data_IF_788817007662
#
_entry.id   IF_788817007662
#
_cell.length_a   1.000
_cell.length_b   1.000
_cell.length_c   1.000
_cell.angle_alpha   90.00
_cell.angle_beta   90.00
_cell.angle_gamma   90.00
#
_symmetry.space_group_name_H-M   'P 1'
#
loop_
_entity.id
_entity.type
_entity.pdbx_description
1 polymer ?
#
# COMPACT_ATOMS: atom_id res chain seq x y z
N UNK A 1 4.59 0.25 15.26
CA UNK A 1 4.81 1.17 14.52
C UNK A 1 5.67 1.12 13.16
N UNK A 2 6.18 1.39 11.97
CA UNK A 2 6.81 1.13 10.83
C UNK A 2 6.06 1.92 9.89
N UNK A 3 6.90 3.12 9.44
CA UNK A 3 6.11 4.02 8.16
C UNK A 3 7.20 3.54 7.03
N UNK A 4 6.52 4.02 5.79
CA UNK A 4 7.36 3.62 4.70
C UNK A 4 7.14 4.34 3.14
N UNK A 5 7.71 5.40 2.52
CA UNK A 5 7.47 6.43 1.89
C UNK A 5 8.11 6.35 0.68
N UNK A 6 7.09 7.16 -0.39
CA UNK A 6 7.92 7.21 -1.46
C UNK A 6 7.77 8.89 -1.80
N UNK A 7 8.68 9.87 -1.87
CA UNK A 7 8.10 11.33 -2.38
C UNK A 7 8.24 11.40 -3.56
N UNK A 8 8.37 10.72 -4.17
CA UNK A 8 8.52 10.53 -5.83
C UNK A 8 7.38 10.13 -6.69
N UNK A 9 7.22 10.89 -8.01
CA UNK A 9 6.06 10.37 -9.01
C UNK A 9 6.30 8.94 -9.15
N UNK A 10 5.69 7.99 -8.68
CA UNK A 10 6.01 6.36 -9.77
C UNK A 10 5.12 6.28 -10.46
N UNK A 11 5.13 5.92 -12.03
CA UNK A 11 4.36 5.12 -12.50
C UNK A 11 4.11 3.89 -12.00
N UNK A 12 2.91 3.06 -11.96
CA UNK A 12 2.95 1.45 -11.64
C UNK A 12 2.34 1.36 -12.73
N UNK A 13 2.64 -0.27 -13.02
CA UNK A 13 1.36 -0.58 -14.16
C UNK A 13 0.47 -1.45 -13.29
N UNK A 14 -0.60 -1.80 -14.34
CA UNK A 14 -1.93 -2.55 -13.29
C UNK A 14 -1.76 -3.82 -13.04
N UNK A 15 -2.17 -4.07 -11.41
CA UNK A 15 -1.77 -5.23 -10.99
C UNK A 15 -0.61 -5.56 -10.43
N UNK A 16 0.38 -3.98 -10.64
CA UNK A 16 1.26 -4.32 -9.63
C UNK A 16 1.72 -3.44 -8.36
N UNK A 17 2.51 -3.70 -8.08
CA UNK A 17 2.72 -3.21 -6.50
C UNK A 17 3.81 -1.84 -6.78
N UNK A 18 3.36 -0.45 -5.66
CA UNK A 18 3.99 0.22 -5.54
C UNK A 18 5.31 0.27 -4.80
N UNK A 19 6.55 0.39 -4.99
CA UNK A 19 8.40 0.62 -4.98
C UNK A 19 7.87 1.22 -3.49
N UNK A 20 8.18 1.00 -2.29
CA UNK A 20 8.04 1.63 -1.28
C UNK A 20 9.65 2.17 -0.78
N UNK A 21 10.68 3.58 -1.31
CA UNK A 21 11.57 3.78 -1.51
C UNK A 21 12.65 3.67 -0.33
N UNK A 22 11.62 4.51 0.70
CA UNK A 22 12.02 5.12 2.11
C UNK A 22 11.60 4.17 3.37
N UNK A 23 12.11 3.79 4.59
CA UNK A 23 11.94 3.50 5.68
C UNK A 23 11.84 5.03 6.67
N UNK A 24 11.14 5.85 6.88
CA UNK A 24 11.12 7.26 7.72
C UNK A 24 10.70 6.59 9.09
N UNK A 25 10.09 5.85 9.29
CA UNK A 25 10.37 4.98 11.24
C UNK A 25 10.11 3.41 10.75
N UNK A 26 11.53 2.97 11.12
CA UNK A 26 11.76 1.19 11.33
C UNK A 26 11.02 0.83 12.69
N UNK A 27 9.92 -0.60 12.85
CA UNK A 27 9.91 -1.06 13.66
C UNK A 27 10.72 -2.35 14.04
N UNK A 28 10.27 -3.10 14.88
CA UNK A 28 11.17 -3.92 16.04
C UNK A 28 10.66 -5.07 14.58
N UNK A 29 11.47 -6.33 15.44
CA UNK A 29 11.43 -7.11 14.54
C UNK A 29 9.97 -7.61 14.15
N UNK A 30 8.91 -7.39 14.37
CA UNK A 30 7.83 -7.88 13.96
C UNK A 30 7.21 -6.88 12.41
N UNK A 31 7.71 -5.80 12.10
CA UNK A 31 7.34 -5.57 10.10
C UNK A 31 8.81 -5.48 9.66
N UNK A 32 8.79 -5.94 8.64
CA UNK A 32 10.05 -6.22 7.82
C UNK A 32 9.62 -5.61 6.44
N UNK A 33 10.68 -4.97 5.57
CA UNK A 33 10.95 -4.27 4.67
C UNK A 33 12.62 -4.33 4.09
N UNK A 34 12.72 -4.24 2.82
CA UNK A 34 13.62 -3.87 2.06
C UNK A 34 13.31 -2.33 1.03
N UNK A 35 14.21 -1.66 1.16
CA UNK A 35 14.34 -0.52 0.42
C UNK A 35 13.78 -0.60 -1.21
N UNK A 36 13.17 -0.08 -1.71
CA UNK A 36 12.58 -0.10 -2.91
C UNK A 36 11.48 -1.69 -3.37
N UNK A 37 11.37 -2.07 -2.56
CA UNK A 37 10.36 -3.50 -2.87
C UNK A 37 9.11 -3.06 -1.99
N UNK A 38 7.94 -3.19 -2.96
CA UNK A 38 6.69 -3.09 -3.08
C UNK A 38 5.49 -3.88 -2.06
N UNK A 39 6.46 -4.80 -1.17
CA UNK A 39 6.03 -5.30 -0.11
C UNK A 39 6.52 -5.44 1.47
N UNK A 40 5.70 -5.24 2.28
CA UNK A 40 6.06 -5.01 3.10
C UNK A 40 5.85 -6.43 3.99
N UNK A 41 6.43 -6.80 5.45
CA UNK A 41 5.80 -7.80 5.66
C UNK A 41 5.98 -8.04 7.41
N UNK A 42 4.16 -8.55 7.61
CA UNK A 42 4.07 -8.55 8.88
C UNK A 42 4.16 -9.93 9.78
N UNK A 43 4.57 -10.14 10.82
CA UNK A 43 4.89 -11.04 11.60
C UNK A 43 4.07 -11.45 12.73
N UNK A 44 3.38 -12.78 13.00
CA UNK A 44 3.32 -12.87 14.24
C UNK A 44 3.84 -12.68 15.55
N UNK A 45 4.24 -12.14 15.72
CA UNK A 45 5.41 -12.02 17.02
C UNK A 45 4.91 -11.49 18.19
N UNK A 46 3.80 -12.90 18.79
CA UNK A 46 3.26 -12.59 20.15
C UNK A 46 2.76 -13.94 21.05
N UNK A 47 2.85 -13.79 21.89
CA UNK A 47 2.12 -14.87 22.99
C UNK A 47 0.78 -15.47 22.69
N UNK A 48 -0.05 -14.19 22.26
CA UNK A 48 -1.20 -14.51 22.42
C UNK A 48 -1.57 -15.34 20.86
N UNK A 49 -2.99 -15.42 20.21
CA UNK A 49 -3.17 -16.35 19.28
C UNK A 49 -2.73 -15.81 18.04
N UNK A 50 -2.71 -14.43 17.61
CA UNK A 50 -2.36 -13.67 16.71
C UNK A 50 -2.07 -12.28 16.84
N UNK A 51 -1.49 -11.03 16.23
CA UNK A 51 -0.88 -9.94 16.39
C UNK A 51 -1.55 -9.27 15.65
N UNK A 52 -2.35 -8.18 15.77
CA UNK A 52 -3.26 -7.41 15.72
C UNK A 52 -2.34 -6.08 14.34
N UNK A 53 -2.65 -5.91 13.64
CA UNK A 53 -1.93 -4.72 12.82
C UNK A 53 -2.67 -4.04 12.37
N UNK A 54 -3.09 -2.40 12.38
CA UNK A 54 -3.82 -1.41 11.46
C UNK A 54 -2.36 -1.10 10.35
N UNK A 55 -2.87 -1.31 9.10
CA UNK A 55 -2.26 -0.85 7.99
C UNK A 55 -2.83 0.13 7.63
N UNK A 56 -2.62 1.52 7.12
CA UNK A 56 -2.70 3.03 6.51
C UNK A 56 -1.66 3.24 5.56
N UNK A 57 -2.63 3.43 4.66
CA UNK A 57 -2.06 4.33 3.01
C UNK A 57 -2.88 5.29 2.70
N UNK A 58 -1.75 6.34 2.50
CA UNK A 58 -2.74 7.85 1.60
C UNK A 58 -1.37 8.04 0.54
N UNK A 59 -1.95 8.60 -1.02
CA UNK A 59 -1.29 9.12 -1.78
C UNK A 59 -1.64 9.45 -2.40
N UNK A 60 -1.31 10.27 -3.50
CA UNK A 60 -1.97 11.17 -4.55
C UNK A 60 -2.29 10.26 -5.50
N UNK A 61 -3.04 10.13 -6.71
CA UNK A 61 -2.99 9.16 -7.87
C UNK A 61 -3.69 9.75 -9.11
N UNK A 62 -2.72 9.57 -10.46
CA UNK A 62 -3.20 10.44 -11.69
C UNK A 62 -3.70 9.70 -12.64
N UNK A 63 -3.72 9.75 -13.56
CA UNK A 63 -3.75 9.14 -15.10
C UNK A 63 -2.24 9.79 -15.46
N UNK A 64 -1.08 8.71 -15.65
CA UNK A 64 -0.43 9.52 -16.59
C UNK A 64 -0.94 10.28 -17.96
N UNK A 65 0.36 10.83 -18.32
CA UNK A 65 0.25 12.12 -19.69
C UNK A 65 -0.19 10.47 -21.09
N UNK A 66 -1.33 10.76 -21.62
CA UNK A 66 -1.44 9.39 -22.95
C UNK A 66 -2.30 8.71 -22.32
N UNK A 67 -2.35 8.48 -21.01
CA UNK A 67 -3.84 7.40 -20.34
C UNK A 67 -4.83 7.40 -20.67
N UNK A 68 -6.26 6.90 -20.81
CA UNK A 68 -6.91 7.03 -20.87
C UNK A 68 -8.42 7.20 -19.79
N UNK A 69 -9.03 8.54 -19.78
CA UNK A 69 -9.94 8.69 -19.09
C UNK A 69 -10.93 7.58 -18.43
N UNK A 70 -10.78 6.95 -17.31
CA UNK A 70 -11.31 6.09 -16.46
C UNK A 70 -11.08 5.72 -15.17
N UNK A 71 -11.81 5.41 -14.29
CA UNK A 71 -11.69 5.38 -12.66
C UNK A 71 -10.25 4.52 -12.28
N UNK A 72 -9.58 5.45 -11.67
CA UNK A 72 -8.21 4.75 -11.55
C UNK A 72 -8.70 4.37 -10.00
N UNK A 73 -7.95 3.25 -9.62
CA UNK A 73 -7.68 2.77 -8.09
C UNK A 73 -6.43 2.36 -7.46
N UNK A 74 -6.24 2.51 -6.25
CA UNK A 74 -5.04 1.43 -5.63
C UNK A 74 -6.38 0.67 -4.91
N UNK A 75 -5.47 -0.16 -3.90
CA UNK A 75 -5.80 -1.45 -2.73
C UNK A 75 -4.98 -1.79 -2.26
N UNK A 76 -5.21 -2.22 -0.66
CA UNK A 76 -4.10 -3.07 -0.03
C UNK A 76 -4.26 -4.26 -0.16
N UNK A 77 -3.00 -4.82 -0.47
CA UNK A 77 -3.05 -6.28 -1.09
C UNK A 77 -2.59 -7.39 0.30
N UNK A 78 -3.12 -8.05 0.41
CA UNK A 78 -2.40 -8.92 1.69
C UNK A 78 -2.33 -10.67 0.78
N UNK A 79 -1.58 -10.98 0.67
CA UNK A 79 -0.47 -12.17 0.46
C UNK A 79 -0.73 -11.90 -1.48
N UNK A 80 -0.64 -11.04 -1.42
CA UNK A 80 -0.92 -10.97 -3.48
C UNK A 80 -2.30 -10.89 -4.15
N UNK A 81 -3.63 -10.38 -2.70
CA UNK A 81 -5.06 -10.82 -3.54
C UNK A 81 -5.67 -8.75 -2.46
N UNK A 82 -5.71 -8.23 -3.53
CA UNK A 82 -6.53 -7.20 -3.37
C UNK A 82 -7.46 -7.02 -2.43
N UNK A 83 -7.83 -6.22 -1.37
CA UNK A 83 -8.58 -6.59 -0.34
C UNK A 83 -9.44 -4.95 -1.15
N UNK A 84 -10.65 -5.92 -1.48
CA UNK A 84 -12.08 -4.70 -1.99
C UNK A 84 -12.45 -3.97 -0.80
N UNK A 85 -12.48 -4.49 0.48
CA UNK A 85 -12.59 -3.21 1.07
C UNK A 85 -11.73 -2.04 1.69
N UNK A 86 -10.58 -2.50 1.26
CA UNK A 86 -9.65 -0.96 1.46
C UNK A 86 -9.01 -0.77 0.31
N UNK A 87 -9.78 -0.69 -0.84
CA UNK A 87 -9.97 -0.03 -2.20
C UNK A 87 -10.24 1.57 -2.38
N UNK A 88 -9.15 2.36 -3.01
CA UNK A 88 -9.77 3.70 -2.80
C UNK A 88 -9.98 4.19 -4.32
N UNK A 89 -10.99 4.76 -4.81
CA UNK A 89 -10.91 4.83 -6.60
C UNK A 89 -11.12 5.97 -6.73
N UNK A 90 -10.70 6.85 -7.23
CA UNK A 90 -11.03 8.30 -8.26
C UNK A 90 -12.09 8.09 -9.39
N UNK A 91 -11.82 9.18 -10.35
CA UNK A 91 -12.83 9.49 -11.32
C UNK A 91 -11.81 10.51 -12.17
N UNK A 92 -10.67 10.59 -12.50
CA UNK A 92 -10.20 11.71 -12.83
C UNK A 92 -10.38 12.02 -14.16
N UNK A 93 -10.69 13.28 -14.44
CA UNK A 93 -11.52 13.99 -15.94
C UNK A 93 -10.67 13.70 -17.06
N UNK A 94 -9.49 14.05 -16.83
CA UNK A 94 -8.14 14.29 -17.32
C UNK A 94 -6.66 13.30 -16.74
N UNK A 95 -5.81 13.45 -17.70
CA UNK A 95 -4.68 13.10 -17.43
C UNK A 95 -3.74 14.12 -16.48
N UNK A 96 -3.04 13.77 -15.52
CA UNK A 96 -2.18 14.57 -14.58
C UNK A 96 -2.98 15.22 -13.40
N UNK A 97 -4.39 15.05 -13.50
CA UNK A 97 -4.89 15.22 -12.43
C UNK A 97 -4.78 14.38 -11.32
N UNK A 98 -4.53 14.89 -10.03
CA UNK A 98 -3.96 14.36 -8.73
C UNK A 98 -4.75 14.37 -7.87
N UNK A 99 -5.79 13.24 -7.45
CA UNK A 99 -6.30 13.09 -6.31
C UNK A 99 -5.94 12.55 -4.92
N UNK A 100 -5.89 13.13 -4.12
CA UNK A 100 -5.83 12.45 -2.60
C UNK A 100 -6.76 11.41 -2.51
N UNK A 101 -5.49 10.26 -1.65
CA UNK A 101 -6.60 8.90 -1.76
C UNK A 101 -6.16 8.53 -0.44
N UNK A 102 -6.87 7.86 0.70
CA UNK A 102 -6.22 7.23 1.62
C UNK A 102 -7.47 5.67 1.88
N UNK A 103 -6.97 4.92 2.16
CA UNK A 103 -7.19 3.33 2.58
C UNK A 103 -6.99 2.90 3.75
N UNK A 104 -7.18 1.93 4.89
CA UNK A 104 -6.86 1.52 5.88
C UNK A 104 -7.30 -0.23 6.26
N UNK A 105 -6.69 -0.93 6.67
CA UNK A 105 -7.47 -2.22 6.72
C UNK A 105 -6.76 -2.80 8.70
N UNK A 106 -7.67 -3.27 9.02
CA UNK A 106 -6.70 -4.29 10.30
C UNK A 106 -6.24 -5.78 10.07
N UNK A 107 -5.08 -6.38 9.70
CA UNK A 107 -4.61 -7.34 9.83
C UNK A 107 -4.31 -8.35 10.89
N UNK A 108 -5.09 -9.51 11.00
CA UNK A 108 -4.57 -10.50 11.52
C UNK A 108 -3.14 -11.06 11.28
N UNK A 109 -2.18 -11.76 12.04
CA UNK A 109 -1.20 -11.98 11.70
C UNK A 109 -1.28 -13.42 12.45
N UNK A 110 -1.10 -14.88 12.25
CA UNK A 110 -1.31 -15.93 12.87
C UNK A 110 -0.41 -15.92 13.82
N UNK A 111 -0.04 -16.27 14.98
CA UNK A 111 1.11 -16.26 16.06
C UNK A 111 2.45 -17.51 14.82
N UNK A 112 3.55 -17.16 15.04
CA UNK A 112 4.52 -17.45 14.68
C UNK A 112 4.81 -17.86 13.23
N UNK A 113 3.35 -17.35 12.66
CA UNK A 113 3.22 -17.01 11.15
C UNK A 113 3.72 -15.36 10.52
N UNK A 114 4.40 -15.16 9.08
CA UNK A 114 4.13 -14.02 8.51
C UNK A 114 3.01 -13.69 7.30
N UNK A 115 2.77 -12.72 7.35
CA UNK A 115 2.34 -12.19 6.11
C UNK A 115 2.76 -10.97 5.31
N UNK A 116 2.69 -11.28 4.20
CA UNK A 116 3.32 -9.49 3.33
C UNK A 116 1.65 -8.81 2.84
N UNK A 117 2.39 -7.90 2.46
CA UNK A 117 1.05 -6.76 2.08
C UNK A 117 1.87 -6.06 1.45
N UNK A 118 0.97 -5.21 0.38
CA UNK A 118 1.37 -4.17 -0.83
C UNK A 118 0.70 -3.01 -0.86
N UNK A 119 0.70 -1.94 -1.54
CA UNK A 119 0.01 -1.24 -2.22
C UNK A 119 -0.06 -1.88 -4.03
N UNK A 120 -1.18 -2.00 -4.31
CA UNK A 120 -1.19 -2.56 -5.44
C UNK A 120 -2.17 -1.42 -6.87
N UNK A 121 -1.73 -1.11 -7.59
CA UNK A 121 -2.50 -0.50 -8.51
C UNK A 121 -3.42 -1.47 -9.20
N UNK A 122 -4.74 -1.55 -8.66
CA UNK A 122 -6.12 -2.13 -9.33
C UNK A 122 -6.84 -1.76 -10.21
N UNK A 123 -6.08 -0.73 -10.75
CA UNK A 123 -7.35 -0.24 -12.47
C UNK A 123 -6.75 -1.46 -13.51
N UNK A 124 -7.24 -0.48 -14.57
CA UNK A 124 -7.13 -0.99 -16.05
C UNK A 124 -5.92 -1.04 -16.56
N UNK A 125 -5.16 0.07 -16.25
CA UNK A 125 -4.19 0.73 -16.27
C UNK A 125 -3.02 1.12 -15.67
N UNK A 126 -2.26 1.61 -16.21
CA UNK A 126 -0.79 2.46 -15.56
C UNK A 126 -1.14 3.34 -14.59
N UNK A 127 -1.41 3.79 -13.48
CA UNK A 127 -1.12 5.27 -12.51
C UNK A 127 -0.06 5.61 -12.29
N UNK A 128 0.30 6.94 -12.29
CA UNK A 128 0.92 8.02 -11.53
C UNK A 128 0.28 7.89 -9.91
N UNK A 129 1.41 7.30 -9.29
CA UNK A 129 1.48 7.75 -7.33
C UNK A 129 2.33 8.44 -7.40
N UNK A 130 1.72 9.26 -6.24
CA UNK A 130 2.52 10.17 -5.66
C UNK A 130 3.14 10.74 -4.30
N UNK A 131 4.07 11.39 -3.66
CA UNK A 131 3.58 11.45 -2.09
C UNK A 131 3.03 10.61 -1.40
N UNK A 132 3.58 8.82 -1.92
CA UNK A 132 3.05 7.83 -0.72
C UNK A 132 3.35 7.63 0.79
N UNK A 133 2.62 7.42 1.45
CA UNK A 133 2.94 6.73 2.66
C UNK A 133 1.97 5.27 3.11
N UNK A 134 2.52 4.56 3.79
CA UNK A 134 2.46 3.63 4.04
C UNK A 134 2.40 3.45 5.84
N UNK A 135 1.37 3.55 6.45
CA UNK A 135 1.97 3.13 7.81
C UNK A 135 1.29 1.90 8.86
N UNK A 136 1.84 1.10 9.47
CA UNK A 136 1.90 -0.42 9.71
C UNK A 136 1.91 -0.20 11.16
N UNK A 137 1.20 -0.73 11.76
CA UNK A 137 0.88 -0.33 13.44
C UNK A 137 0.56 -1.66 13.71
N UNK A 138 0.98 -2.56 14.78
CA UNK A 138 0.66 -3.39 15.97
C UNK A 138 -0.26 -2.31 17.04
N UNK A 139 -1.05 -3.02 17.17
CA UNK A 139 -2.42 -2.58 17.65
C UNK A 139 -3.08 -3.65 18.92
N UNK A 140 -2.67 -5.34 18.75
CA UNK A 140 -2.57 -6.24 19.51
C UNK A 140 -1.44 -6.80 19.42
#
# INVERSE_FOLDING_TARGET
MAEFTNSNIVTVAAGQNLPLTETAVKCGSCIAHREGAGIVTLRGLTNQCRARYKVSFGANIAIPAGGTVAPISIALAIAGEPLNSATAIVTPAAADEYFNVFTAAFIDVPRGCCITIAVENTSTQAINIANSNLIAERVA
#
